data_IF_143609375487
#
_entry.id   IF_143609375487
#
_cell.length_a   1.000
_cell.length_b   1.000
_cell.length_c   1.000
_cell.angle_alpha   90.00
_cell.angle_beta   90.00
_cell.angle_gamma   90.00
#
_symmetry.space_group_name_H-M   'P 1'
#
loop_
_entity.id
_entity.type
_entity.pdbx_description
1 polymer ?
#
# COMPACT_ATOMS: atom_id res chain seq x y z
N UNK A 1 -13.00 9.59 5.14
CA UNK A 1 -10.97 9.27 5.29
C UNK A 1 -10.81 8.81 4.09
N UNK A 2 -9.91 9.16 3.20
CA UNK A 2 -9.34 8.71 2.09
C UNK A 2 -9.21 7.56 1.68
N UNK A 3 -9.59 6.17 1.35
CA UNK A 3 -8.74 5.25 1.22
C UNK A 3 -6.69 5.04 0.92
N UNK A 4 -6.80 6.29 -0.06
CA UNK A 4 -5.24 6.70 -0.33
C UNK A 4 -4.39 7.26 0.17
N UNK A 5 -5.16 8.04 1.23
CA UNK A 5 -4.04 8.71 2.70
C UNK A 5 -4.07 7.96 3.31
N UNK A 6 -4.73 6.95 3.93
CA UNK A 6 -4.36 5.48 4.55
C UNK A 6 -3.37 4.57 3.99
N UNK A 7 -3.08 4.28 2.31
CA UNK A 7 -2.63 3.63 2.18
C UNK A 7 -1.26 4.47 1.92
N UNK A 8 -1.33 5.95 1.78
CA UNK A 8 -0.05 6.56 2.48
C UNK A 8 0.89 6.63 3.46
N UNK A 9 -0.16 6.34 4.62
CA UNK A 9 0.77 6.31 6.05
C UNK A 9 1.07 5.49 6.41
N UNK A 10 -0.03 4.32 5.77
CA UNK A 10 1.03 2.99 5.74
C UNK A 10 2.26 2.95 5.40
N UNK A 11 2.60 2.59 3.97
CA UNK A 11 3.38 2.82 3.10
C UNK A 11 4.59 3.97 3.17
N UNK A 12 3.91 4.99 4.31
CA UNK A 12 5.17 6.14 4.70
C UNK A 12 6.49 5.57 5.86
N UNK A 13 5.67 4.52 6.65
CA UNK A 13 6.52 4.22 6.99
C UNK A 13 7.59 3.20 7.21
N UNK A 14 7.43 2.45 6.07
CA UNK A 14 8.38 1.51 5.27
C UNK A 14 8.01 1.00 4.27
N UNK A 15 8.47 0.18 3.08
CA UNK A 15 7.75 -0.41 2.49
C UNK A 15 7.81 -1.88 3.00
N UNK A 16 6.48 -2.39 2.41
CA UNK A 16 5.76 -3.57 3.35
C UNK A 16 4.80 -4.27 2.23
N UNK A 17 4.07 -5.31 2.38
CA UNK A 17 2.85 -6.44 1.72
C UNK A 17 2.10 -6.01 1.59
N UNK A 18 1.26 -6.12 0.96
CA UNK A 18 -0.09 -6.51 0.65
C UNK A 18 -0.70 -6.60 1.94
N UNK A 19 -0.65 -7.54 2.84
CA UNK A 19 -0.46 -7.99 3.86
C UNK A 19 -0.56 -7.06 4.99
N UNK A 20 0.66 -6.78 5.29
CA UNK A 20 0.78 -5.49 6.05
C UNK A 20 -0.33 -4.62 5.98
N UNK A 21 -0.53 -3.46 4.41
CA UNK A 21 -0.84 -2.56 4.19
C UNK A 21 -2.33 -2.75 4.72
N UNK A 22 -2.61 -4.07 4.50
CA UNK A 22 -4.26 -4.25 4.88
C UNK A 22 -4.47 -3.84 6.58
N UNK A 23 -3.54 -4.78 7.23
CA UNK A 23 -3.57 -4.76 8.34
C UNK A 23 -3.38 -3.15 8.76
N UNK A 24 -2.41 -2.39 8.84
CA UNK A 24 -2.36 -1.17 8.69
C UNK A 24 -3.63 -0.09 8.59
N UNK A 25 -4.57 -0.67 7.11
CA UNK A 25 -5.88 0.42 7.12
C UNK A 25 -6.75 -0.05 7.77
N UNK A 26 -6.92 -1.15 8.05
CA UNK A 26 -7.95 -1.75 9.25
C UNK A 26 -7.55 -0.96 10.40
N UNK A 27 -6.34 -1.09 10.81
CA UNK A 27 -6.28 -0.39 12.41
C UNK A 27 -6.38 1.28 12.16
N UNK A 28 -5.97 1.83 11.00
CA UNK A 28 -6.47 3.07 10.87
C UNK A 28 -8.06 3.29 10.85
N UNK A 29 -8.51 3.06 10.31
CA UNK A 29 -9.98 2.93 9.68
C UNK A 29 -10.97 1.18 9.55
N UNK A 30 -10.87 0.23 10.45
CA UNK A 30 -11.65 -0.67 10.80
C UNK A 30 -12.98 -0.58 9.36
N UNK A 31 -13.35 0.44 9.02
CA UNK A 31 -14.56 0.56 8.12
C UNK A 31 -13.79 -0.08 7.07
N UNK A 32 -12.51 0.55 6.12
CA UNK A 32 -11.99 0.44 5.08
C UNK A 32 -12.35 -0.58 4.44
N UNK A 33 -13.17 -0.19 3.21
CA UNK A 33 -12.89 -1.73 2.27
C UNK A 33 -11.98 -2.02 1.68
N UNK A 34 -11.92 -3.45 1.98
CA UNK A 34 -10.86 -3.70 1.17
C UNK A 34 -10.64 -3.90 -0.20
N UNK A 35 -11.37 -3.91 -0.29
CA UNK A 35 -11.70 -4.18 -2.20
C UNK A 35 -11.44 -2.82 -3.18
N UNK A 36 -11.99 -1.50 -2.30
CA UNK A 36 -11.67 -0.11 -2.66
C UNK A 36 -9.90 0.07 -2.31
N UNK A 37 -9.09 -0.55 -1.03
CA UNK A 37 -7.96 -0.20 -1.08
C UNK A 37 -7.25 -1.20 -1.99
N UNK A 38 -7.65 -2.15 -2.28
CA UNK A 38 -6.76 -2.86 -3.43
C UNK A 38 -7.03 -2.47 -4.88
N UNK A 39 -8.13 -1.68 -5.35
CA UNK A 39 -8.40 -0.96 -6.22
C UNK A 39 -7.29 0.61 -6.35
N UNK A 40 -7.60 1.15 -4.96
CA UNK A 40 -6.98 2.64 -4.99
C UNK A 40 -5.09 2.20 -5.13
N UNK A 41 -5.14 0.96 -4.20
CA UNK A 41 -3.36 0.55 -4.61
C UNK A 41 -3.23 -0.35 -5.60
N UNK A 42 -3.59 -0.43 -7.02
CA UNK A 42 -3.63 -0.73 -8.32
C UNK A 42 -3.13 0.30 -8.77
N UNK A 43 -4.35 1.58 -8.75
CA UNK A 43 -4.02 2.65 -9.55
C UNK A 43 -2.75 3.73 -8.91
N UNK A 44 -2.25 3.70 -7.65
CA UNK A 44 -1.86 3.91 -6.72
C UNK A 44 0.11 3.70 -7.99
N UNK A 45 0.33 2.34 -7.94
CA UNK A 45 1.19 1.26 -8.61
C UNK A 45 1.26 1.76 -10.07
N UNK A 46 0.31 1.95 -10.76
CA UNK A 46 -0.33 2.68 -12.36
C UNK A 46 0.18 3.98 -12.56
N UNK A 47 -0.28 4.50 -11.53
CA UNK A 47 0.56 5.94 -11.50
C UNK A 47 1.66 6.37 -11.25
N UNK A 48 2.76 4.88 -10.94
CA UNK A 48 4.06 5.33 -10.22
C UNK A 48 4.09 5.71 -9.12
N UNK A 49 2.92 6.04 -8.09
CA UNK A 49 3.41 6.76 -6.70
C UNK A 49 3.93 5.85 -6.03
N UNK A 50 3.58 4.01 -5.87
CA UNK A 50 3.81 3.18 -5.40
C UNK A 50 4.81 2.26 -6.62
N UNK A 51 6.05 1.84 -5.73
CA UNK A 51 6.58 1.06 -6.59
C UNK A 51 6.68 -0.32 -6.18
N UNK A 52 6.34 -1.47 -6.95
CA UNK A 52 5.84 -2.67 -6.62
C UNK A 52 7.12 -3.46 -7.08
N UNK A 53 7.98 -3.64 -6.18
CA UNK A 53 9.38 -4.58 -5.85
C UNK A 53 8.73 -5.84 -5.91
N UNK A 54 10.06 -6.51 -6.63
CA UNK A 54 9.63 -8.02 -6.28
C UNK A 54 11.27 -8.22 -5.76
N UNK A 55 10.53 -9.16 -4.77
CA UNK A 55 11.93 -9.91 -4.24
C UNK A 55 12.77 -10.98 -4.63
N UNK A 56 13.56 -11.27 -4.95
CA UNK A 56 14.06 -11.88 -5.46
C UNK A 56 14.47 -13.02 -4.87
N UNK A 57 14.75 -12.91 -3.45
CA UNK A 57 15.23 -13.62 -2.37
C UNK A 57 14.32 -14.73 -1.55
N UNK A 58 12.89 -14.16 -1.44
CA UNK A 58 11.69 -14.48 -1.31
C UNK A 58 10.50 -14.44 -1.58
N UNK A 59 10.81 -14.29 -3.04
CA UNK A 59 9.54 -14.70 -4.43
C UNK A 59 8.27 -13.71 -4.29
N UNK A 60 8.89 -12.43 -2.65
CA UNK A 60 7.26 -11.84 -2.30
C UNK A 60 7.14 -9.95 -3.33
N UNK A 61 6.07 -9.95 -3.32
CA UNK A 61 6.26 -8.00 -3.66
C UNK A 61 6.12 -7.58 -2.87
N UNK A 62 7.15 -6.37 -2.71
CA UNK A 62 7.60 -5.62 -1.44
C UNK A 62 6.60 -4.44 -2.49
N UNK A 63 5.69 -3.73 -1.36
CA UNK A 63 5.08 -2.37 -2.16
C UNK A 63 5.73 -0.77 -1.43
N UNK A 64 6.73 0.02 -1.76
CA UNK A 64 7.22 0.88 -1.64
C UNK A 64 6.40 2.13 -2.02
N UNK A 65 6.79 3.57 -1.41
CA UNK A 65 6.07 4.64 -1.66
C UNK A 65 7.43 5.25 -2.72
N UNK A 66 6.94 5.97 -3.78
CA UNK A 66 7.81 6.21 -4.59
C UNK A 66 8.05 8.11 -3.94
N UNK A 67 8.87 8.42 -3.31
CA UNK A 67 9.31 9.84 -3.03
C UNK A 67 8.88 10.68 -4.02
N UNK A 68 8.21 12.05 -3.86
CA UNK A 68 8.51 12.80 -2.76
C UNK A 68 7.18 12.77 -2.19
N UNK A 69 6.33 12.36 -1.55
CA UNK A 69 4.79 12.16 -1.14
C UNK A 69 5.35 12.25 0.93
#
# INVERSE_FOLDING_TARGET
>A
MDTRVIIFECLKKRPMYFDEIKECALKIDPRVNLLDLREKLADLVREKTVVKNVNYTTKKFIFELNAPY
#
